data_IF_177062106288
#
_entry.id   IF_177062106288
#
_cell.length_a   1.000
_cell.length_b   1.000
_cell.length_c   1.000
_cell.angle_alpha   90.00
_cell.angle_beta   90.00
_cell.angle_gamma   90.00
#
_symmetry.space_group_name_H-M   'P 1'
#
loop_
_entity.id
_entity.type
_entity.pdbx_description
1 polymer ?
#
# COMPACT_ATOMS: atom_id res chain seq x y z
N UNK A 1 -11.86 -29.38 -32.43
CA UNK A 1 -10.40 -29.22 -32.20
C UNK A 1 -10.45 -27.76 -30.97
N UNK A 2 -10.60 -27.68 -29.63
CA UNK A 2 -10.43 -26.49 -29.24
C UNK A 2 -9.42 -26.55 -28.47
N UNK A 3 -8.25 -25.55 -29.41
CA UNK A 3 -7.08 -25.29 -29.11
C UNK A 3 -6.85 -24.38 -27.67
N UNK A 4 -6.59 -24.75 -26.50
CA UNK A 4 -5.81 -24.26 -25.48
C UNK A 4 -6.52 -23.04 -25.35
N UNK A 5 -7.19 -22.45 -24.47
CA UNK A 5 -6.98 -21.86 -22.89
C UNK A 5 -5.67 -21.72 -22.48
N UNK A 6 -4.63 -21.08 -23.05
CA UNK A 6 -3.28 -20.61 -22.45
C UNK A 6 -3.24 -19.55 -20.97
N UNK A 7 -3.74 -20.59 -19.58
CA UNK A 7 -3.44 -20.70 -18.44
C UNK A 7 -2.23 -19.33 -18.52
N UNK A 8 -2.10 -18.05 -18.24
CA UNK A 8 -1.68 -16.93 -18.48
C UNK A 8 -0.29 -17.06 -17.54
N UNK A 9 1.01 -17.37 -18.73
CA UNK A 9 2.49 -17.58 -18.87
C UNK A 9 2.94 -15.93 -18.55
N UNK A 10 2.16 -14.96 -18.19
CA UNK A 10 2.72 -13.82 -17.64
C UNK A 10 3.78 -13.77 -17.42
N UNK A 11 5.26 -13.92 -17.54
CA UNK A 11 6.42 -13.24 -17.41
C UNK A 11 6.16 -11.80 -16.44
N UNK A 12 6.81 -11.46 -15.31
CA UNK A 12 6.56 -10.30 -14.45
C UNK A 12 6.16 -8.96 -15.34
N UNK A 13 7.14 -8.75 -16.24
CA UNK A 13 7.05 -8.16 -17.11
C UNK A 13 5.69 -7.64 -17.48
N UNK A 14 4.97 -8.56 -18.20
CA UNK A 14 3.69 -8.35 -18.37
C UNK A 14 2.67 -7.89 -17.72
N UNK A 15 2.73 -8.62 -16.70
CA UNK A 15 2.02 -8.25 -15.19
C UNK A 15 2.19 -6.68 -15.09
N UNK A 16 3.43 -6.20 -15.00
CA UNK A 16 3.73 -5.14 -14.33
C UNK A 16 3.26 -3.53 -15.97
N UNK A 17 3.20 -4.44 -16.86
CA UNK A 17 2.79 -3.32 -18.02
C UNK A 17 1.30 -3.17 -17.94
N UNK A 18 0.41 -4.77 -17.68
CA UNK A 18 -1.05 -4.55 -17.82
C UNK A 18 -1.33 -4.40 -17.02
N UNK A 19 -1.04 -4.19 -15.79
CA UNK A 19 -1.11 -3.83 -13.85
C UNK A 19 -1.30 -2.10 -13.87
N UNK A 20 0.03 -1.45 -14.73
CA UNK A 20 0.13 0.09 -14.90
C UNK A 20 -1.00 0.11 -16.03
N UNK A 21 -0.83 -0.21 -16.92
CA UNK A 21 -2.13 0.25 -18.20
C UNK A 21 -3.21 0.43 -17.74
N UNK A 22 -3.86 -0.54 -16.35
CA UNK A 22 -4.94 -0.45 -15.55
C UNK A 22 -5.25 0.55 -14.94
N UNK A 23 -4.42 0.43 -13.66
CA UNK A 23 -4.18 1.22 -12.57
C UNK A 23 -3.32 3.08 -12.54
N UNK A 24 -2.76 2.90 -13.31
CA UNK A 24 -1.23 4.04 -13.74
C UNK A 24 -0.39 4.15 -12.92
N UNK A 25 -0.33 2.65 -12.12
CA UNK A 25 0.89 2.47 -10.68
C UNK A 25 1.63 1.29 -10.94
N UNK A 26 2.41 1.32 -10.65
CA UNK A 26 3.35 -0.50 -10.85
C UNK A 26 2.79 -1.03 -9.42
N UNK A 27 2.38 -2.40 -9.85
CA UNK A 27 2.20 -3.07 -8.49
C UNK A 27 2.51 -3.09 -7.47
N UNK A 28 3.83 -2.60 -7.05
CA UNK A 28 4.25 -2.27 -5.49
C UNK A 28 4.18 -0.77 -5.20
N UNK A 29 3.66 -0.08 -5.81
CA UNK A 29 2.84 1.10 -5.51
C UNK A 29 2.15 1.25 -5.12
N UNK A 30 0.50 0.31 -5.70
CA UNK A 30 -0.50 -0.32 -5.42
C UNK A 30 -0.63 -0.78 -4.06
N UNK A 31 0.19 -1.42 -4.27
CA UNK A 31 0.12 -2.14 -2.45
C UNK A 31 0.40 -1.55 -1.50
N UNK A 32 1.62 -0.59 -1.77
CA UNK A 32 1.73 0.33 -0.97
C UNK A 32 1.09 1.10 -0.45
N UNK A 33 -0.30 1.99 -1.31
CA UNK A 33 -0.83 2.49 -1.25
C UNK A 33 -2.06 2.26 -0.50
N UNK A 34 -2.38 0.88 -0.99
CA UNK A 34 -3.74 0.42 0.12
C UNK A 34 -3.41 -0.02 1.47
N UNK A 35 -2.06 -0.52 1.28
CA UNK A 35 -1.71 -0.68 2.78
C UNK A 35 -1.48 0.92 3.72
N UNK A 36 -1.04 1.86 3.31
CA UNK A 36 -0.96 3.47 3.82
C UNK A 36 -2.76 3.65 3.89
N UNK A 37 -3.73 3.10 2.96
CA UNK A 37 -5.14 3.95 3.18
C UNK A 37 -5.46 2.62 4.31
N UNK A 38 -5.14 1.41 4.93
CA UNK A 38 -5.45 0.28 5.89
C UNK A 38 -4.64 0.84 7.20
N UNK A 39 -3.87 1.63 6.84
CA UNK A 39 -3.65 2.23 8.45
C UNK A 39 -3.85 3.51 8.63
N UNK A 40 -4.34 4.23 7.54
CA UNK A 40 -5.44 5.45 8.20
C UNK A 40 -6.47 5.14 8.77
N UNK A 41 -7.19 3.73 8.45
CA UNK A 41 -8.64 3.30 8.94
C UNK A 41 -8.03 2.71 10.28
N UNK A 42 -7.06 1.98 10.58
CA UNK A 42 -6.72 1.52 12.16
C UNK A 42 -6.35 2.73 12.80
N UNK A 43 -5.93 3.43 12.39
CA UNK A 43 -5.32 4.90 13.63
C UNK A 43 -6.75 5.95 13.53
N UNK A 44 -7.57 5.75 12.87
CA UNK A 44 -8.49 7.14 12.91
C UNK A 44 -9.73 6.14 13.45
N UNK A 45 -10.27 4.81 13.34
CA UNK A 45 -10.82 4.01 13.93
C UNK A 45 -11.00 3.42 15.07
N UNK A 46 -9.79 2.64 14.94
CA UNK A 46 -9.16 1.98 16.08
C UNK A 46 -8.60 2.42 17.47
N UNK A 47 -7.90 3.89 16.99
CA UNK A 47 -7.28 4.62 17.43
C UNK A 47 -5.62 4.40 17.99
N UNK A 48 -4.96 3.09 17.64
CA UNK A 48 -4.11 2.36 17.05
C UNK A 48 -2.76 3.52 17.11
N UNK A 49 -1.76 3.05 17.62
CA UNK A 49 -0.43 4.22 17.30
C UNK A 49 0.05 3.78 15.90
N UNK A 50 0.58 5.09 15.24
CA UNK A 50 1.17 4.98 14.13
C UNK A 50 1.83 3.76 14.13
N UNK A 51 3.03 3.79 15.10
CA UNK A 51 4.13 2.54 15.37
C UNK A 51 3.64 0.98 15.03
N UNK A 52 2.21 0.91 15.81
CA UNK A 52 1.36 -0.59 16.00
C UNK A 52 0.96 -0.60 14.52
N UNK A 53 0.28 0.51 13.77
CA UNK A 53 -0.31 0.72 12.55
C UNK A 53 0.37 -0.08 11.50
N UNK A 54 1.83 0.23 11.45
CA UNK A 54 2.78 -0.10 10.79
C UNK A 54 2.99 -1.15 10.32
N UNK A 55 3.24 -1.68 12.07
CA UNK A 55 3.38 -3.13 11.77
C UNK A 55 2.40 -3.84 11.73
N UNK A 56 1.02 -3.44 11.73
CA UNK A 56 -0.25 -4.40 11.13
C UNK A 56 -0.42 -4.84 9.84
N UNK A 57 0.29 -3.36 9.05
CA UNK A 57 0.33 -3.39 7.57
C UNK A 57 1.78 -3.85 6.46
N UNK A 58 2.64 -4.39 7.98
CA UNK A 58 3.72 -5.18 7.22
C UNK A 58 5.17 -4.05 7.10
N UNK A 59 4.93 -3.17 7.50
CA UNK A 59 6.13 -2.02 7.22
C UNK A 59 6.96 -2.93 8.56
N UNK A 60 8.70 -3.03 8.09
CA UNK A 60 9.52 -3.47 9.04
C UNK A 60 10.19 -2.24 9.48
N UNK A 61 9.88 -1.21 9.09
CA UNK A 61 10.37 0.13 9.61
C UNK A 61 9.15 1.28 9.73
N UNK A 62 8.81 1.31 11.18
CA UNK A 62 8.31 2.94 11.41
C UNK A 62 8.09 4.15 10.90
N UNK A 63 9.59 4.46 10.26
CA UNK A 63 10.19 5.52 10.19
C UNK A 63 9.95 5.79 8.71
N UNK A 64 10.65 4.42 7.98
CA UNK A 64 9.90 4.51 5.82
C UNK A 64 8.12 4.66 6.48
N UNK A 65 7.52 4.15 7.16
CA UNK A 65 6.39 4.08 7.08
C UNK A 65 5.39 5.74 7.10
N UNK A 66 6.34 6.37 8.04
CA UNK A 66 5.56 7.68 9.05
C UNK A 66 5.88 8.87 7.74
N UNK A 67 7.24 8.23 6.89
CA UNK A 67 7.79 9.42 5.50
C UNK A 67 6.67 8.99 4.48
N UNK A 68 6.45 8.05 4.16
CA UNK A 68 5.23 7.29 3.21
C UNK A 68 4.04 7.93 3.55
N UNK A 69 3.27 7.77 4.55
CA UNK A 69 2.66 8.29 5.17
C UNK A 69 2.32 9.28 4.75
N UNK A 70 3.45 10.59 5.75
CA UNK A 70 3.40 11.85 5.39
C UNK A 70 3.08 12.30 4.25
N UNK A 71 4.00 11.69 3.35
CA UNK A 71 3.53 11.39 1.93
C UNK A 71 2.54 11.83 1.26
N UNK A 72 1.69 10.70 1.21
CA UNK A 72 -0.02 10.56 1.02
C UNK A 72 -0.75 11.00 1.70
N UNK A 73 -0.91 11.63 2.96
CA UNK A 73 -1.93 12.31 3.75
C UNK A 73 -1.46 13.25 4.32
N UNK A 74 0.10 14.00 4.30
CA UNK A 74 0.04 15.46 4.65
C UNK A 74 0.25 15.51 5.84
N UNK A 75 -0.18 14.27 6.64
CA UNK A 75 0.07 15.01 7.67
C UNK A 75 0.52 13.60 8.67
N UNK A 76 1.08 13.01 9.74
CA UNK A 76 0.62 11.86 10.56
C UNK A 76 0.10 12.33 11.93
N UNK A 77 -0.79 11.63 11.79
CA UNK A 77 -2.06 11.59 13.24
C UNK A 77 -0.88 11.85 14.49
N UNK A 78 -0.09 11.03 14.82
CA UNK A 78 0.63 11.08 15.80
C UNK A 78 1.16 12.91 15.82
N UNK A 79 0.79 13.48 15.26
CA UNK A 79 1.49 15.00 15.22
C UNK A 79 -0.04 15.94 15.77
N UNK A 80 -0.89 15.22 15.27
CA UNK A 80 -2.14 16.20 15.62
C UNK A 80 -2.71 15.81 17.29
N UNK A 81 -2.31 14.49 17.63
CA UNK A 81 -2.59 14.54 18.96
C UNK A 81 -1.67 14.86 20.32
N UNK A 82 -0.99 15.74 19.87
CA UNK A 82 -0.01 16.48 20.55
C UNK A 82 -0.47 18.30 20.51
N UNK A 83 -1.52 18.19 21.45
CA UNK A 83 -2.48 19.65 21.45
C UNK A 83 -3.13 19.53 22.24
#
# INVERSE_FOLDING_TARGET
>A
MLSSVHSANMSPSSLHQHFKAVTNASPLQYIKTIRLHHAHQLVAVQQTSISQAAYQVGYQSVSQFSREYKRLFGQIPSEAKAG
#
